data_IF_874401454514
#
_entry.id   IF_874401454514
#
_cell.length_a   1.000
_cell.length_b   1.000
_cell.length_c   1.000
_cell.angle_alpha   90.00
_cell.angle_beta   90.00
_cell.angle_gamma   90.00
#
_symmetry.space_group_name_H-M   'P 1'
#
loop_
_entity.id
_entity.type
_entity.pdbx_description
1 polymer ?
#
# COMPACT_ATOMS: atom_id res chain seq x y z
N UNK A 1 -17.64 -5.20 -38.16
CA UNK A 1 -16.90 -6.65 -37.42
C UNK A 1 -17.19 -6.71 -36.06
N UNK A 2 -18.06 -7.62 -35.14
CA UNK A 2 -17.91 -7.19 -33.67
C UNK A 2 -16.60 -7.94 -33.21
N UNK A 3 -16.16 -7.57 -32.14
CA UNK A 3 -14.95 -8.02 -31.58
C UNK A 3 -15.33 -7.41 -30.22
N UNK A 4 -16.11 -8.12 -29.08
CA UNK A 4 -16.59 -8.81 -27.80
C UNK A 4 -16.02 -7.22 -26.94
N UNK A 5 -16.82 -7.25 -26.04
CA UNK A 5 -16.85 -6.32 -24.81
C UNK A 5 -15.66 -6.79 -24.16
N UNK A 6 -14.99 -5.39 -23.84
CA UNK A 6 -13.80 -5.68 -22.42
C UNK A 6 -14.39 -5.72 -21.34
N UNK A 7 -14.34 -6.49 -20.23
CA UNK A 7 -15.00 -6.21 -19.23
C UNK A 7 -16.69 -6.16 -19.13
N UNK A 8 -17.56 -7.40 -19.22
CA UNK A 8 -18.33 -7.98 -18.48
C UNK A 8 -18.46 -8.05 -16.77
N UNK A 9 -19.48 -6.96 -16.66
CA UNK A 9 -19.89 -7.67 -14.57
C UNK A 9 -19.69 -9.09 -14.17
N UNK A 10 -20.13 -9.35 -13.49
CA UNK A 10 -20.01 -8.27 -12.18
C UNK A 10 -18.93 -8.11 -11.51
N UNK A 11 -19.40 -6.80 -10.65
CA UNK A 11 -18.42 -6.10 -9.81
C UNK A 11 -17.06 -7.29 -9.18
N UNK A 12 -15.95 -6.59 -9.18
CA UNK A 12 -14.88 -7.63 -8.41
C UNK A 12 -14.20 -7.34 -7.16
N UNK A 13 -13.76 -7.78 -6.37
CA UNK A 13 -13.80 -7.38 -5.08
C UNK A 13 -12.18 -7.05 -5.22
N UNK A 14 -12.34 -5.53 -4.70
CA UNK A 14 -11.10 -5.30 -4.45
C UNK A 14 -10.35 -5.36 -3.17
N UNK A 15 -8.94 -6.23 -2.92
CA UNK A 15 -8.50 -6.79 -2.37
C UNK A 15 -8.01 -6.65 -0.73
N UNK A 16 -8.75 -7.15 0.01
CA UNK A 16 -8.58 -6.75 1.14
C UNK A 16 -9.82 -5.72 1.66
N UNK A 17 -10.83 -5.49 0.88
CA UNK A 17 -12.08 -4.77 1.39
C UNK A 17 -13.19 -5.82 2.18
N UNK A 18 -14.19 -6.05 2.46
CA UNK A 18 -15.48 -6.64 3.01
C UNK A 18 -15.88 -7.41 1.44
N UNK A 19 -16.44 -8.71 1.39
CA UNK A 19 -16.57 -9.27 0.60
C UNK A 19 -18.00 -8.73 -0.27
N UNK A 20 -18.68 -7.79 0.32
CA UNK A 20 -19.97 -7.01 0.34
C UNK A 20 -19.55 -5.56 -0.17
N UNK A 21 -18.33 -5.27 -0.19
CA UNK A 21 -17.76 -3.84 -0.66
C UNK A 21 -18.11 -3.81 -2.67
N UNK A 22 -18.74 -2.77 -2.86
CA UNK A 22 -19.33 -3.00 -4.38
C UNK A 22 -17.94 -2.02 -5.09
N UNK A 23 -16.92 -2.60 -5.82
CA UNK A 23 -15.80 -2.20 -6.29
C UNK A 23 -16.30 -2.68 -7.76
N UNK A 24 -16.79 -0.84 -8.83
CA UNK A 24 -17.08 -1.42 -9.98
C UNK A 24 -15.94 -1.90 -10.81
N UNK A 25 -14.93 -2.24 -10.54
CA UNK A 25 -13.55 -2.36 -11.11
C UNK A 25 -12.21 -1.20 -11.43
N UNK A 26 -11.95 -1.16 -12.46
CA UNK A 26 -11.03 0.26 -13.15
C UNK A 26 -12.25 1.50 -13.65
N UNK A 27 -12.51 2.08 -12.51
CA UNK A 27 -13.71 2.99 -12.84
C UNK A 27 -13.17 4.40 -13.72
N UNK A 28 -11.85 4.63 -13.56
CA UNK A 28 -11.06 5.30 -14.12
C UNK A 28 -10.67 5.50 -15.70
N UNK A 29 -10.29 4.20 -16.24
CA UNK A 29 -10.42 3.67 -17.44
C UNK A 29 -11.60 3.67 -17.86
N UNK A 30 -12.66 3.04 -17.21
CA UNK A 30 -13.78 2.99 -18.06
C UNK A 30 -14.74 4.76 -18.84
N UNK A 31 -13.93 5.59 -17.35
CA UNK A 31 -14.25 7.11 -17.54
C UNK A 31 -13.47 7.43 -18.81
N UNK A 32 -12.39 7.12 -18.93
CA UNK A 32 -11.35 7.84 -19.92
C UNK A 32 -12.13 7.12 -21.14
N UNK A 33 -12.70 5.60 -21.39
CA UNK A 33 -13.09 5.11 -22.69
C UNK A 33 -14.49 5.76 -22.84
N UNK A 34 -15.52 5.97 -21.99
CA UNK A 34 -16.94 6.27 -22.40
C UNK A 34 -17.02 7.82 -23.07
N UNK A 35 -15.32 8.32 -22.89
CA UNK A 35 -15.55 9.95 -23.36
C UNK A 35 -16.43 10.91 -23.10
N UNK A 36 -16.66 11.26 -21.66
CA UNK A 36 -17.23 12.43 -21.04
C UNK A 36 -16.28 13.62 -20.93
N UNK A 37 -16.97 14.72 -21.43
CA UNK A 37 -16.00 16.29 -21.47
C UNK A 37 -15.66 17.00 -19.84
N UNK A 38 -16.30 16.53 -18.72
CA UNK A 38 -15.82 16.46 -17.45
C UNK A 38 -16.42 15.68 -16.54
N UNK A 39 -15.92 15.34 -15.12
CA UNK A 39 -16.54 14.41 -14.52
C UNK A 39 -16.18 15.64 -12.63
N UNK A 40 -17.02 14.80 -11.94
CA UNK A 40 -16.39 15.26 -10.39
C UNK A 40 -15.92 14.33 -9.98
N UNK A 41 -14.44 14.18 -9.32
CA UNK A 41 -13.90 12.98 -8.55
C UNK A 41 -13.86 13.88 -7.24
N UNK A 42 -13.86 12.62 -6.38
CA UNK A 42 -13.83 12.60 -4.86
C UNK A 42 -12.71 11.73 -4.99
N UNK A 43 -11.78 11.94 -3.71
CA UNK A 43 -11.05 10.64 -2.86
C UNK A 43 -11.07 10.85 -1.57
N UNK A 44 -11.45 10.02 -1.03
CA UNK A 44 -11.35 9.81 0.14
C UNK A 44 -9.96 8.97 0.47
N UNK A 45 -9.60 9.47 1.92
CA UNK A 45 -8.22 8.85 2.37
C UNK A 45 -8.12 8.91 3.81
N UNK A 46 -7.80 7.33 4.63
CA UNK A 46 -7.57 7.27 5.81
C UNK A 46 -6.74 6.90 6.50
N UNK A 47 -6.58 7.62 7.40
CA UNK A 47 -5.29 6.89 8.29
C UNK A 47 -5.82 6.39 9.60
N UNK A 48 -5.22 5.68 9.62
CA UNK A 48 -4.90 4.46 10.71
C UNK A 48 -4.69 4.89 11.93
N UNK A 49 -4.84 6.15 12.30
CA UNK A 49 -3.92 6.89 13.13
C UNK A 49 -4.16 6.77 14.65
N UNK A 50 -3.46 6.79 15.69
CA UNK A 50 -3.44 6.74 16.79
C UNK A 50 -3.95 5.90 17.37
N UNK A 51 -5.49 5.69 18.14
CA UNK A 51 -6.11 4.93 19.13
C UNK A 51 -6.56 3.56 18.39
N UNK A 52 -5.86 2.78 17.40
CA UNK A 52 -5.88 1.61 16.72
C UNK A 52 -4.62 1.30 16.39
N UNK A 53 -3.11 2.00 15.93
CA UNK A 53 -1.89 1.32 16.37
C UNK A 53 -1.27 1.52 17.71
N UNK A 54 -1.93 2.44 18.58
CA UNK A 54 -1.94 2.69 19.94
C UNK A 54 -2.84 1.54 21.17
N UNK A 55 -3.49 0.97 20.68
CA UNK A 55 -4.53 0.01 21.11
C UNK A 55 -3.48 -1.62 21.00
N UNK A 56 -2.58 -1.13 19.61
CA UNK A 56 -1.66 -2.47 19.09
C UNK A 56 -2.55 -3.31 18.13
N UNK A 57 -3.93 -3.03 17.85
CA UNK A 57 -5.12 -3.69 16.84
C UNK A 57 -4.94 -3.51 15.61
N UNK A 58 -3.90 -3.75 14.84
CA UNK A 58 -3.74 -3.20 13.53
C UNK A 58 -4.76 -4.03 12.43
N UNK A 59 -4.96 -5.10 12.93
CA UNK A 59 -5.94 -5.53 11.71
C UNK A 59 -7.44 -5.45 11.93
N UNK A 60 -8.16 -4.82 13.52
CA UNK A 60 -9.35 -4.31 13.82
C UNK A 60 -9.21 -2.97 13.40
N UNK A 61 -8.28 -2.29 13.14
CA UNK A 61 -8.04 -0.85 12.87
C UNK A 61 -8.53 -1.34 11.18
N UNK A 62 -7.72 -1.69 10.38
CA UNK A 62 -7.88 -2.13 9.13
C UNK A 62 -9.33 -2.58 8.68
N UNK A 63 -9.99 -3.27 9.87
CA UNK A 63 -11.38 -3.73 9.52
C UNK A 63 -11.79 -2.17 10.17
N UNK A 64 -11.96 -1.66 10.76
CA UNK A 64 -12.57 -0.33 10.92
C UNK A 64 -12.88 0.39 9.61
N UNK A 65 -11.29 1.38 9.57
CA UNK A 65 -11.21 1.71 7.95
C UNK A 65 -11.92 1.52 6.91
N UNK A 66 -12.18 -0.27 6.51
CA UNK A 66 -12.41 -0.94 5.13
C UNK A 66 -14.21 -0.93 5.66
N UNK A 67 -14.53 -0.97 6.87
CA UNK A 67 -16.27 -0.88 7.07
C UNK A 67 -16.52 0.71 6.77
N UNK A 68 -15.25 1.46 7.34
CA UNK A 68 -15.67 3.19 7.05
C UNK A 68 -16.02 3.66 5.68
N UNK A 69 -14.75 2.88 5.33
CA UNK A 69 -14.67 3.34 3.51
C UNK A 69 -16.34 2.66 2.51
N UNK A 70 -16.20 1.41 3.09
CA UNK A 70 -17.82 0.91 2.75
C UNK A 70 -18.99 1.90 2.93
N UNK A 71 -18.86 1.80 4.22
CA UNK A 71 -20.26 2.57 4.50
C UNK A 71 -20.31 4.08 4.20
N UNK A 72 -19.03 4.74 3.55
CA UNK A 72 -18.89 6.29 2.36
C UNK A 72 -19.53 5.87 0.50
N UNK A 73 -18.77 4.61 0.67
CA UNK A 73 -19.19 4.00 -0.85
C UNK A 73 -21.22 3.62 -1.00
N UNK A 74 -21.40 3.12 -0.21
CA UNK A 74 -22.74 2.36 0.21
C UNK A 74 -23.61 3.63 0.34
N UNK A 75 -23.22 4.68 0.75
CA UNK A 75 -23.74 6.08 1.63
C UNK A 75 -24.24 6.92 0.34
N UNK A 76 -23.38 6.60 -0.85
CA UNK A 76 -23.54 7.47 -1.79
C UNK A 76 -24.60 6.98 -3.05
N UNK A 77 -25.09 8.06 -4.08
CA UNK A 77 -26.62 7.34 -4.72
C UNK A 77 -25.92 6.24 -5.92
N UNK A 78 -25.61 5.47 -5.79
CA UNK A 78 -25.10 4.56 -6.60
C UNK A 78 -25.57 4.36 -8.37
N UNK A 79 -26.71 5.00 -8.79
CA UNK A 79 -26.79 5.62 -9.74
C UNK A 79 -26.54 6.68 -10.65
N UNK A 80 -25.35 7.74 -9.47
CA UNK A 80 -25.35 8.80 -10.21
C UNK A 80 -23.61 8.63 -10.04
N UNK A 81 -23.11 8.15 -8.54
CA UNK A 81 -21.69 7.98 -8.13
C UNK A 81 -21.12 6.27 -8.56
N UNK A 82 -19.96 6.59 -9.18
CA UNK A 82 -18.88 5.07 -9.01
C UNK A 82 -18.38 4.95 -8.39
N UNK A 83 -18.32 4.27 -7.61
CA UNK A 83 -16.94 3.98 -6.67
C UNK A 83 -15.76 3.06 -6.94
N UNK A 84 -14.57 3.16 -7.00
CA UNK A 84 -13.25 2.14 -7.23
C UNK A 84 -12.09 2.86 -5.74
N UNK A 85 -11.25 1.62 -5.51
CA UNK A 85 -10.49 1.74 -4.71
C UNK A 85 -9.18 2.10 -5.59
N UNK A 86 -8.38 2.41 -5.70
CA UNK A 86 -7.04 3.14 -5.94
C UNK A 86 -6.00 3.13 -4.92
N UNK A 87 -4.79 1.94 -4.82
CA UNK A 87 -4.23 2.30 -3.48
C UNK A 87 -5.04 2.00 -2.39
N UNK A 88 -4.85 2.64 -1.56
CA UNK A 88 -5.27 2.87 0.12
C UNK A 88 -6.72 3.73 -0.02
N UNK A 89 -6.84 4.56 -0.97
CA UNK A 89 -7.82 5.75 -1.11
C UNK A 89 -9.03 5.07 -1.70
N UNK A 90 -10.33 5.50 -1.46
CA UNK A 90 -11.63 5.55 -2.14
C UNK A 90 -11.66 6.63 -3.13
N UNK A 91 -12.01 6.04 -4.38
CA UNK A 91 -12.14 7.16 -5.37
C UNK A 91 -13.42 7.20 -5.86
N UNK A 92 -14.15 8.72 -5.94
CA UNK A 92 -15.70 8.52 -6.43
C UNK A 92 -15.65 9.39 -7.55
N UNK A 93 -16.41 9.07 -8.52
CA UNK A 93 -16.39 9.55 -10.24
C UNK A 93 -17.92 9.63 -10.39
N UNK A 94 -18.42 10.92 -10.83
CA UNK A 94 -19.91 11.20 -11.15
C UNK A 94 -19.42 12.07 -12.33
N UNK A 95 -20.69 11.92 -13.61
CA UNK A 95 -20.62 12.85 -14.53
C UNK A 95 -21.81 13.38 -14.67
N UNK A 96 -22.78 13.71 -13.59
CA UNK A 96 -23.41 14.93 -13.62
C UNK A 96 -23.58 15.39 -12.27
N UNK A 97 -22.50 15.42 -11.59
CA UNK A 97 -22.23 16.12 -10.28
C UNK A 97 -21.71 17.44 -10.17
N UNK A 98 -22.75 18.68 -10.15
CA UNK A 98 -21.84 20.01 -9.65
C UNK A 98 -21.09 19.95 -8.42
N UNK A 99 -20.98 18.83 -7.50
CA UNK A 99 -20.00 18.95 -6.03
C UNK A 99 -20.29 17.80 -5.85
N UNK A 100 -19.45 17.34 -4.77
CA UNK A 100 -19.46 16.28 -3.70
C UNK A 100 -20.47 15.54 -3.06
N UNK A 101 -20.89 13.61 -3.12
CA UNK A 101 -21.84 13.69 -2.77
C UNK A 101 -21.90 14.05 -0.71
N UNK A 102 -22.95 13.95 -0.16
CA UNK A 102 -22.50 13.82 1.59
C UNK A 102 -21.95 13.07 2.00
N UNK A 103 -20.96 12.42 2.25
CA UNK A 103 -20.35 11.65 3.08
C UNK A 103 -20.70 11.62 4.47
N UNK A 104 -20.25 9.84 4.91
CA UNK A 104 -20.64 9.62 5.87
C UNK A 104 -19.45 8.88 5.90
N UNK A 105 -18.69 9.27 7.75
CA UNK A 105 -17.84 8.29 7.86
C UNK A 105 -18.22 7.83 9.44
N UNK A 106 -17.26 6.16 9.46
CA UNK A 106 -17.62 5.66 11.06
C UNK A 106 -17.00 6.15 11.94
N UNK A 107 -17.69 6.21 13.22
CA UNK A 107 -15.83 7.17 14.34
C UNK A 107 -15.19 6.37 14.91
N UNK A 108 -14.52 6.91 15.22
CA UNK A 108 -13.11 6.16 15.65
C UNK A 108 -12.34 6.30 14.49
N UNK A 109 -11.94 6.63 13.38
CA UNK A 109 -11.14 6.41 12.14
C UNK A 109 -11.24 7.66 11.80
N UNK A 110 -9.85 8.41 11.53
CA UNK A 110 -9.46 9.67 10.52
C UNK A 110 -9.59 9.76 9.29
N UNK A 111 -10.27 10.25 8.58
CA UNK A 111 -10.23 10.96 7.52
C UNK A 111 -10.19 11.85 6.77
N UNK A 112 -9.98 11.67 5.87
CA UNK A 112 -9.39 13.03 4.87
C UNK A 112 -10.29 13.16 3.57
N UNK A 113 -10.70 13.90 3.03
CA UNK A 113 -11.23 14.49 1.44
C UNK A 113 -11.06 15.29 1.01
N UNK A 114 -11.06 15.28 -0.54
CA UNK A 114 -11.11 16.50 -1.59
C UNK A 114 -11.78 16.03 -2.70
N UNK A 115 -12.79 16.97 -3.60
CA UNK A 115 -12.78 16.41 -4.91
C UNK A 115 -11.89 18.16 -5.48
N UNK A 116 -12.72 17.79 -6.95
CA UNK A 116 -12.73 18.52 -8.07
C UNK A 116 -13.09 18.39 -9.36
N UNK A 117 -13.29 19.23 -9.92
CA UNK A 117 -13.77 19.14 -11.57
C UNK A 117 -12.99 18.46 -12.36
N UNK A 118 -12.76 17.47 -13.25
CA UNK A 118 -11.95 17.54 -14.30
C UNK A 118 -12.09 17.35 -15.62
N UNK A 119 -11.87 18.47 -15.93
CA UNK A 119 -12.08 18.57 -17.56
C UNK A 119 -10.94 17.26 -18.96
N UNK A 120 -11.69 16.64 -19.57
CA UNK A 120 -11.66 15.52 -20.08
C UNK A 120 -11.74 15.32 -21.99
N UNK A 121 -10.66 16.10 -21.90
CA UNK A 121 -10.38 15.92 -23.93
C UNK A 121 -9.29 15.38 -24.35
N UNK A 122 -9.66 14.61 -25.80
CA UNK A 122 -8.15 14.34 -26.53
C UNK A 122 -8.66 13.00 -26.60
N UNK A 123 -7.82 12.14 -26.62
CA UNK A 123 -8.00 10.51 -27.04
C UNK A 123 -8.17 9.93 -25.38
N UNK A 124 -8.44 8.87 -25.70
CA UNK A 124 -8.95 7.60 -24.32
C UNK A 124 -7.80 7.80 -22.87
N UNK A 125 -6.07 7.75 -24.01
CA UNK A 125 -5.35 7.80 -22.98
C UNK A 125 -5.38 8.80 -22.51
N UNK A 126 -4.95 10.36 -23.09
CA UNK A 126 -4.93 11.11 -22.67
C UNK A 126 -5.94 11.58 -21.38
N UNK A 127 -7.13 10.90 -21.66
CA UNK A 127 -8.12 11.51 -20.63
C UNK A 127 -8.35 10.42 -19.48
N UNK A 128 -7.19 9.07 -19.68
CA UNK A 128 -6.76 8.36 -18.41
C UNK A 128 -6.10 8.88 -17.67
N UNK A 129 -4.71 9.61 -18.22
CA UNK A 129 -3.77 10.42 -17.83
C UNK A 129 -3.74 11.67 -17.14
N UNK A 130 -5.08 12.45 -17.55
CA UNK A 130 -5.65 13.42 -16.81
C UNK A 130 -6.43 12.88 -15.73
N UNK A 131 -7.14 11.90 -15.42
CA UNK A 131 -7.91 11.19 -14.24
C UNK A 131 -6.68 10.74 -13.13
N UNK A 132 -6.04 10.42 -14.25
CA UNK A 132 -4.80 9.63 -12.43
C UNK A 132 -4.07 10.67 -12.07
N UNK A 133 -4.20 11.92 -13.19
CA UNK A 133 -3.27 13.01 -12.21
C UNK A 133 -4.08 13.81 -11.39
N UNK A 134 -5.15 13.75 -11.78
CA UNK A 134 -6.47 14.46 -11.13
C UNK A 134 -6.59 13.73 -9.90
N UNK A 135 -6.34 12.35 -9.86
CA UNK A 135 -6.41 11.61 -8.56
C UNK A 135 -5.17 11.58 -7.57
N UNK A 136 -3.99 11.99 -8.37
CA UNK A 136 -3.14 12.35 -7.23
C UNK A 136 -3.01 13.41 -6.52
N UNK A 137 -3.26 14.76 -7.45
CA UNK A 137 -3.56 15.69 -6.93
C UNK A 137 -4.91 15.89 -5.61
N UNK A 138 -6.01 15.62 -5.80
CA UNK A 138 -7.06 15.20 -5.09
C UNK A 138 -6.78 14.38 -3.78
N UNK A 139 -6.21 13.13 -4.05
CA UNK A 139 -5.34 12.32 -2.70
C UNK A 139 -5.02 13.33 -2.11
N UNK A 140 -3.35 14.19 -2.57
CA UNK A 140 -2.59 15.08 -2.16
C UNK A 140 -3.02 15.86 -0.89
N UNK A 141 -4.26 16.54 -1.25
CA UNK A 141 -5.46 18.03 -0.76
C UNK A 141 -6.68 16.38 0.19
N UNK A 142 -6.80 15.55 -0.11
CA UNK A 142 -7.66 14.84 0.74
C UNK A 142 -6.24 14.38 2.17
N UNK A 143 -5.53 13.77 1.58
CA UNK A 143 -4.25 13.72 2.77
C UNK A 143 -3.83 14.81 3.46
N UNK A 144 -3.47 16.12 2.93
CA UNK A 144 -3.17 17.30 3.97
C UNK A 144 -4.62 17.32 4.58
N UNK A 145 -5.73 17.53 4.34
CA UNK A 145 -6.90 17.71 5.32
C UNK A 145 -6.73 16.75 6.11
N UNK A 146 -6.62 15.83 5.98
CA UNK A 146 -6.63 14.40 7.03
C UNK A 146 -5.90 14.91 8.16
N UNK A 147 -4.73 15.12 7.79
CA UNK A 147 -3.50 15.48 8.52
C UNK A 147 -3.81 16.64 9.57
N UNK A 148 -4.80 17.41 8.72
CA UNK A 148 -4.25 19.26 9.35
C UNK A 148 -6.17 19.38 9.23
N UNK A 149 -6.51 18.81 9.97
CA UNK A 149 -8.38 18.83 10.19
C UNK A 149 -8.84 20.20 10.40
N UNK A 150 -8.08 21.72 10.93
CA UNK A 150 -8.55 22.76 10.62
C UNK A 150 -8.71 23.20 9.38
N UNK A 151 -8.39 22.55 8.12
CA UNK A 151 -8.34 22.85 6.63
C UNK A 151 -9.76 22.44 6.31
N UNK A 152 -10.66 23.97 6.33
CA UNK A 152 -12.38 23.47 6.20
C UNK A 152 -12.55 23.49 4.32
N UNK A 153 -11.37 24.19 3.51
CA UNK A 153 -11.50 23.91 2.17
C UNK A 153 -11.15 22.31 1.83
N UNK A 154 -12.44 22.21 0.52
CA UNK A 154 -12.68 20.76 0.31
C UNK A 154 -12.38 20.52 -0.91
N UNK A 155 -12.23 21.71 -1.66
CA UNK A 155 -11.66 21.70 -3.75
C UNK A 155 -9.95 21.52 -3.55
N UNK A 156 -9.31 20.48 -4.30
CA UNK A 156 -8.30 20.16 -4.21
C UNK A 156 -6.95 21.25 -4.57
N UNK A 157 -7.45 21.81 -5.24
CA UNK A 157 -6.44 23.09 -6.28
C UNK A 157 -6.22 23.96 -4.82
N UNK A 158 -7.29 24.62 -4.58
CA UNK A 158 -6.97 25.53 -3.53
C UNK A 158 -6.37 24.97 -2.25
N UNK A 159 -6.56 24.28 -1.63
CA UNK A 159 -5.86 22.76 -0.67
C UNK A 159 -4.63 22.84 -0.92
N UNK A 160 -3.98 21.93 -2.36
CA UNK A 160 -2.78 22.04 -2.79
C UNK A 160 -2.43 23.70 -3.04
N UNK A 161 -2.53 24.45 -3.44
CA UNK A 161 -2.33 25.53 -3.57
C UNK A 161 -1.49 26.49 -2.65
N UNK A 162 -2.12 26.09 -0.91
CA UNK A 162 -2.33 26.42 0.66
C UNK A 162 -0.92 25.44 0.73
N UNK A 163 -0.09 24.59 0.15
CA UNK A 163 0.52 23.66 1.07
C UNK A 163 1.85 24.30 1.69
N UNK A 164 2.51 25.48 0.80
CA UNK A 164 3.96 26.02 1.38
C UNK A 164 3.44 27.01 2.07
N UNK A 165 2.18 27.58 2.71
CA UNK A 165 1.88 27.93 3.95
C UNK A 165 1.87 27.24 5.27
N UNK A 166 0.98 25.35 4.98
CA UNK A 166 0.46 24.92 5.79
C UNK A 166 1.62 23.86 6.55
N UNK A 167 2.58 23.78 5.18
CA UNK A 167 3.73 22.85 5.73
C UNK A 167 4.88 23.64 5.94
N UNK A 168 5.58 23.71 6.92
CA UNK A 168 6.50 24.13 7.16
C UNK A 168 8.05 23.76 7.27
N UNK A 169 8.28 22.64 7.16
CA UNK A 169 9.21 22.10 6.13
C UNK A 169 9.10 21.29 4.98
N UNK A 170 10.32 21.24 4.37
CA UNK A 170 10.68 20.43 3.03
C UNK A 170 10.26 19.11 3.03
N UNK A 171 11.00 18.65 4.65
CA UNK A 171 10.16 16.73 4.89
C UNK A 171 8.99 16.60 4.75
N UNK A 172 8.25 17.78 5.14
CA UNK A 172 6.56 17.53 5.53
C UNK A 172 6.23 17.55 4.01
N UNK A 173 6.69 18.30 3.36
CA UNK A 173 6.17 18.55 1.97
C UNK A 173 6.80 17.39 0.71
N UNK A 174 7.62 16.87 0.95
CA UNK A 174 8.33 15.69 0.43
C UNK A 174 7.55 14.50 0.73
N UNK A 175 7.49 13.96 2.04
CA UNK A 175 6.14 12.74 2.31
C UNK A 175 4.72 13.51 1.85
N UNK A 176 4.32 14.54 2.10
CA UNK A 176 3.17 14.43 1.06
C UNK A 176 3.17 14.51 -0.10
N UNK A 177 4.00 14.65 -0.74
CA UNK A 177 4.25 14.45 -2.03
C UNK A 177 4.32 13.07 -2.76
N UNK A 178 4.80 12.10 -1.73
CA UNK A 178 5.70 10.72 -1.92
C UNK A 178 4.59 9.78 -1.57
N UNK A 179 3.31 10.11 -0.87
CA UNK A 179 2.88 9.54 -0.07
C UNK A 179 1.70 8.89 -0.76
N UNK A 180 0.89 9.34 -1.67
CA UNK A 180 -0.36 9.04 -2.61
C UNK A 180 0.48 8.24 -3.25
N UNK A 181 -0.91 6.82 -3.62
CA UNK A 181 -0.51 5.89 -4.32
C UNK A 181 -1.49 5.85 -5.22
N UNK A 182 -1.67 5.98 -6.70
CA UNK A 182 -2.11 5.97 -7.52
C UNK A 182 -1.99 4.84 -9.01
N UNK A 183 -1.84 3.49 -8.82
CA UNK A 183 -1.78 2.48 -9.20
C UNK A 183 -2.03 3.00 -10.76
N UNK A 184 -1.01 2.48 -11.92
CA UNK A 184 -1.38 3.15 -13.37
C UNK A 184 -2.10 2.05 -14.15
N UNK A 185 -2.95 2.59 -14.80
CA UNK A 185 -4.05 1.55 -15.47
C UNK A 185 -2.83 1.01 -16.60
N UNK A 186 -3.02 -0.35 -17.16
CA UNK A 186 -2.28 -0.66 -18.38
C UNK A 186 -3.04 0.75 -19.18
N UNK A 187 -2.09 0.50 -20.43
CA UNK A 187 -2.29 1.62 -21.48
C UNK A 187 -1.83 1.47 -22.93
N UNK A 188 -2.29 2.24 -23.79
CA UNK A 188 -1.80 1.99 -25.23
C UNK A 188 0.01 2.22 -25.74
N UNK A 189 0.44 2.51 -24.79
CA UNK A 189 1.78 2.89 -24.62
C UNK A 189 2.63 1.27 -24.67
N UNK A 190 1.89 -0.11 -24.63
CA UNK A 190 2.24 -1.09 -25.04
C UNK A 190 2.20 -2.18 -23.61
N UNK A 191 2.21 -1.06 -22.41
CA UNK A 191 1.79 -1.97 -21.14
C UNK A 191 0.35 -2.81 -20.90
N UNK A 192 0.05 -3.74 -21.15
CA UNK A 192 -0.99 -4.37 -21.22
C UNK A 192 -2.46 -3.85 -19.25
N UNK A 193 -3.78 -3.77 -19.84
CA UNK A 193 -3.87 -3.48 -18.84
C UNK A 193 -4.45 -5.09 -17.62
N UNK A 194 -5.29 -4.90 -16.80
CA UNK A 194 -4.76 -6.37 -16.26
C UNK A 194 -6.07 -7.32 -16.82
N UNK A 195 -5.54 -8.32 -17.00
CA UNK A 195 -6.25 -9.50 -17.58
C UNK A 195 -7.63 -9.65 -17.01
N UNK A 196 -8.19 -11.10 -17.70
CA UNK A 196 -8.87 -11.90 -16.23
C UNK A 196 -8.38 -12.66 -15.26
N UNK A 197 -8.73 -12.05 -13.84
CA UNK A 197 -8.44 -12.94 -12.71
C UNK A 197 -7.00 -12.31 -12.48
N UNK A 198 -6.60 -11.34 -13.25
CA UNK A 198 -5.54 -10.18 -12.46
C UNK A 198 -6.52 -9.37 -11.48
N UNK A 199 -5.82 -8.60 -10.73
CA UNK A 199 -5.96 -7.45 -9.89
C UNK A 199 -5.79 -6.07 -10.88
N UNK A 200 -7.31 -5.01 -11.01
CA UNK A 200 -7.50 -4.03 -11.73
C UNK A 200 -6.39 -3.60 -11.79
N UNK A 201 -5.72 -2.97 -10.48
CA UNK A 201 -4.62 -1.75 -9.84
C UNK A 201 -3.26 -2.28 -10.24
N UNK A 202 -3.12 -3.28 -10.27
CA UNK A 202 -1.63 -4.08 -10.49
C UNK A 202 -1.66 -5.01 -11.44
N UNK A 203 -2.14 -4.79 -12.99
CA UNK A 203 -1.67 -6.01 -14.29
C UNK A 203 -0.60 -6.56 -13.95
N UNK A 204 -0.57 -7.98 -14.13
CA UNK A 204 0.44 -8.97 -14.20
C UNK A 204 0.24 -9.94 -12.61
N UNK A 205 -0.30 -9.55 -11.80
CA UNK A 205 -0.90 -9.92 -10.46
C UNK A 205 -2.27 -10.30 -10.29
N UNK A 206 -1.81 -11.89 -9.77
CA UNK A 206 -3.80 -12.29 -9.51
C UNK A 206 -4.34 -11.83 -8.59
N UNK A 207 -5.74 -11.64 -8.29
CA UNK A 207 -6.55 -10.68 -7.80
C UNK A 207 -6.96 -11.95 -6.89
N UNK A 208 -7.31 -10.99 -5.65
CA UNK A 208 -7.56 -11.49 -4.71
C UNK A 208 -9.34 -12.93 -4.89
N UNK A 209 -9.73 -12.20 -5.76
CA UNK A 209 -10.81 -12.91 -6.32
C UNK A 209 -10.99 -14.53 -6.24
N UNK A 210 -9.73 -14.94 -7.15
CA UNK A 210 -9.23 -16.39 -7.11
C UNK A 210 -8.84 -17.11 -5.59
N UNK A 211 -8.57 -16.18 -4.45
CA UNK A 211 -7.88 -16.54 -3.21
C UNK A 211 -9.28 -17.64 -2.55
N UNK A 212 -10.35 -17.83 -2.32
CA UNK A 212 -11.11 -19.15 -1.74
C UNK A 212 -10.69 -19.68 -2.65
N UNK A 213 -10.52 -20.11 -3.97
CA UNK A 213 -10.46 -21.36 -4.59
C UNK A 213 -9.11 -21.43 -4.36
N UNK A 214 -7.74 -20.81 -4.54
CA UNK A 214 -6.54 -21.50 -3.80
C UNK A 214 -6.68 -21.87 -2.39
N UNK A 215 -7.54 -20.96 -1.48
CA UNK A 215 -7.31 -21.63 -0.41
C UNK A 215 -7.85 -22.99 0.04
N UNK A 216 -8.98 -23.12 -1.00
CA UNK A 216 -9.96 -24.61 -0.77
C UNK A 216 -9.12 -25.50 -1.05
N UNK A 217 -7.76 -25.69 -2.38
CA UNK A 217 -7.02 -26.84 -2.81
C UNK A 217 -6.15 -26.98 -2.32
N UNK A 218 -5.54 -26.05 -0.57
CA UNK A 218 -4.64 -26.16 -0.13
C UNK A 218 -4.13 -27.89 0.16
N UNK A 219 -2.79 -28.00 0.42
CA UNK A 219 -2.26 -29.38 0.74
C UNK A 219 -2.07 -29.02 2.22
N UNK A 220 -1.92 -30.44 2.97
CA UNK A 220 -1.10 -30.16 4.76
C UNK A 220 0.35 -29.83 4.79
N UNK A 221 1.26 -29.70 3.56
CA UNK A 221 2.28 -29.32 3.54
C UNK A 221 2.51 -27.82 3.17
N UNK A 222 1.01 -27.04 2.59
CA UNK A 222 1.53 -25.36 1.96
C UNK A 222 1.76 -24.71 3.39
N UNK A 223 2.51 -23.82 2.99
CA UNK A 223 2.89 -22.91 4.26
C UNK A 223 2.09 -21.16 3.49
N UNK A 224 0.97 -21.08 4.26
CA UNK A 224 0.65 -19.27 4.25
C UNK A 224 1.73 -18.37 4.34
N UNK A 225 1.39 -17.13 2.87
CA UNK A 225 2.71 -16.67 3.05
C UNK A 225 2.47 -15.22 2.97
N UNK A 226 2.69 -14.19 3.41
CA UNK A 226 2.31 -12.52 3.38
C UNK A 226 4.12 -12.11 2.67
N UNK A 227 3.92 -10.83 1.92
CA UNK A 227 5.10 -10.22 1.39
C UNK A 227 4.50 -8.42 1.74
N UNK A 228 5.53 -7.69 2.15
CA UNK A 228 5.95 -6.42 2.49
C UNK A 228 6.42 -6.10 0.97
N UNK A 229 6.23 -5.08 0.39
CA UNK A 229 7.35 -4.08 -0.39
C UNK A 229 7.53 -3.03 0.25
N UNK A 230 8.94 -2.67 0.26
CA UNK A 230 9.47 -1.63 1.14
C UNK A 230 9.52 -0.89 -0.07
N UNK A 231 8.51 0.54 -0.46
CA UNK A 231 9.49 1.92 -0.85
C UNK A 231 9.18 2.65 0.16
N UNK A 232 9.74 2.78 1.19
CA UNK A 232 9.80 4.06 2.26
C UNK A 232 10.18 5.16 1.97
N UNK A 233 9.15 6.21 2.42
CA UNK A 233 9.40 7.46 1.88
C UNK A 233 10.73 7.64 2.26
N UNK A 234 11.62 7.55 3.11
CA UNK A 234 13.20 7.95 3.41
C UNK A 234 14.01 7.05 2.58
N UNK A 235 13.82 5.86 2.34
CA UNK A 235 14.08 4.39 1.28
C UNK A 235 14.69 3.35 2.61
N UNK A 236 15.30 2.33 1.91
CA UNK A 236 15.90 1.79 3.22
C UNK A 236 17.72 1.67 3.33
N UNK A 237 17.83 2.07 4.58
CA UNK A 237 19.21 1.62 4.84
C UNK A 237 19.97 0.93 5.24
N UNK A 238 20.75 -0.30 4.72
CA UNK A 238 21.41 -1.25 5.06
C UNK A 238 22.29 -0.91 6.59
N UNK A 239 22.01 -1.73 7.54
CA UNK A 239 22.44 -1.42 8.95
C UNK A 239 24.09 -1.54 9.50
N UNK A 240 24.41 -2.75 8.65
CA UNK A 240 26.30 -2.97 8.45
C UNK A 240 26.77 -1.64 8.06
N UNK A 241 26.80 -0.74 7.39
CA UNK A 241 27.67 -0.17 6.36
C UNK A 241 27.04 1.45 6.58
N UNK A 242 25.30 1.54 6.49
CA UNK A 242 24.75 2.94 6.73
C UNK A 242 24.19 3.35 4.96
N UNK A 243 24.97 2.25 4.34
CA UNK A 243 24.80 2.37 2.32
C UNK A 243 23.37 2.35 2.33
N UNK A 244 22.84 3.14 1.19
CA UNK A 244 21.27 3.09 0.95
C UNK A 244 21.01 1.97 0.08
N UNK A 245 20.13 1.12 0.54
CA UNK A 245 19.67 -0.53 -0.03
C UNK A 245 18.25 0.68 -1.29
N UNK A 246 17.77 1.43 -1.01
CA UNK A 246 16.59 1.87 -1.86
C UNK A 246 16.81 3.33 -1.58
N UNK A 247 16.93 4.23 -2.52
CA UNK A 247 15.91 5.37 -2.40
C UNK A 247 14.65 5.29 -2.40
N UNK A 248 13.81 6.45 -1.61
CA UNK A 248 12.59 6.50 -1.12
C UNK A 248 12.20 7.82 -1.59
N UNK A 249 11.04 7.15 -2.28
CA UNK A 249 10.21 8.17 -2.48
C UNK A 249 10.04 9.67 -1.98
N UNK A 250 9.70 10.04 -1.32
CA UNK A 250 10.04 11.16 -0.53
C UNK A 250 11.60 11.81 0.04
N UNK A 251 12.26 10.79 -0.36
CA UNK A 251 13.99 11.10 -0.07
C UNK A 251 14.00 12.04 -1.94
N UNK A 252 13.71 11.29 -2.62
CA UNK A 252 13.82 11.60 -4.50
C UNK A 252 13.29 12.82 -4.59
N UNK A 253 11.76 13.19 -4.06
CA UNK A 253 11.28 14.50 -4.29
C UNK A 253 11.54 15.40 -3.06
N UNK A 254 12.56 15.59 -2.21
CA UNK A 254 13.19 16.46 -1.30
C UNK A 254 13.47 17.82 -1.87
N UNK A 255 14.28 18.01 -2.88
CA UNK A 255 14.69 19.14 -3.65
C UNK A 255 13.87 19.99 -4.49
N UNK A 256 12.89 19.13 -4.72
CA UNK A 256 11.67 20.25 -5.33
C UNK A 256 10.69 20.24 -4.38
N UNK A 257 10.18 19.82 -3.29
CA UNK A 257 9.73 19.74 -2.22
C UNK A 257 10.40 21.26 -1.92
N UNK A 258 11.59 21.34 -1.12
CA UNK A 258 12.37 22.55 -1.29
C UNK A 258 12.57 23.59 -2.01
N UNK A 259 12.30 23.78 -3.18
CA UNK A 259 11.94 24.40 -4.75
C UNK A 259 11.05 24.61 -4.10
N UNK A 260 9.40 24.01 -3.88
CA UNK A 260 8.14 24.44 -4.00
C UNK A 260 7.91 25.73 -2.56
N UNK A 261 8.81 24.83 -1.57
CA UNK A 261 8.35 25.89 -0.29
C UNK A 261 9.16 27.00 -0.39
N UNK A 262 9.88 27.38 -1.00
CA UNK A 262 10.89 28.64 -1.41
C UNK A 262 10.18 29.66 -2.59
N UNK A 263 9.08 28.76 -2.90
CA UNK A 263 8.45 29.75 -3.62
C UNK A 263 9.11 29.94 -5.38
N UNK A 264 10.18 29.16 -5.81
CA UNK A 264 10.87 28.88 -6.51
C UNK A 264 10.37 28.26 -8.04
N UNK A 265 9.25 27.49 -7.11
CA UNK A 265 8.80 26.16 -8.16
C UNK A 265 7.34 26.68 -8.37
N UNK A 266 6.56 26.40 -9.47
CA UNK A 266 5.23 26.68 -9.33
C UNK A 266 4.39 25.06 -8.99
N UNK A 267 3.11 25.65 -8.51
CA UNK A 267 2.49 24.38 -7.44
C UNK A 267 2.09 23.39 -9.06
N UNK A 268 1.40 24.11 -9.81
CA UNK A 268 1.60 22.76 -11.11
C UNK A 268 2.64 21.78 -11.98
N UNK A 269 3.87 22.66 -11.67
CA UNK A 269 5.05 21.84 -11.95
C UNK A 269 5.49 20.90 -11.16
N UNK A 270 5.53 21.10 -10.08
CA UNK A 270 6.21 20.61 -8.79
C UNK A 270 4.79 19.37 -8.87
N UNK A 271 3.20 19.08 -9.07
CA UNK A 271 2.88 18.16 -8.94
C UNK A 271 2.95 17.29 -10.30
N UNK A 272 3.31 17.69 -11.74
CA UNK A 272 3.75 17.35 -12.68
C UNK A 272 5.23 16.18 -12.20
N UNK A 273 6.15 17.03 -11.76
CA UNK A 273 7.35 16.19 -12.00
C UNK A 273 6.93 15.55 -10.53
N UNK A 274 6.54 15.66 -9.39
CA UNK A 274 6.63 14.26 -8.51
C UNK A 274 5.49 13.51 -8.78
N UNK A 275 4.56 13.51 -9.86
CA UNK A 275 3.73 12.52 -10.25
C UNK A 275 4.86 11.63 -11.43
N UNK A 276 5.62 12.74 -12.06
CA UNK A 276 6.25 11.73 -12.90
C UNK A 276 7.19 10.87 -12.24
N UNK A 277 7.68 11.20 -11.57
CA UNK A 277 8.59 10.43 -10.34
C UNK A 277 8.14 9.45 -9.81
N UNK A 278 6.40 9.56 -9.37
CA UNK A 278 5.97 8.83 -8.82
C UNK A 278 5.71 7.43 -9.91
N UNK A 279 4.93 7.83 -10.99
CA UNK A 279 5.03 6.79 -11.82
C UNK A 279 5.72 5.54 -12.35
N UNK A 280 7.04 6.35 -12.17
CA UNK A 280 8.04 5.66 -12.59
C UNK A 280 8.49 4.66 -11.39
N UNK A 281 7.92 4.82 -10.31
CA UNK A 281 7.90 4.19 -8.54
C UNK A 281 7.13 3.09 -8.88
N UNK A 282 5.92 3.39 -9.41
CA UNK A 282 4.45 2.23 -9.57
C UNK A 282 4.74 1.47 -10.40
N UNK A 283 5.47 1.42 -11.60
CA UNK A 283 5.89 0.69 -12.49
C UNK A 283 7.10 -0.05 -11.84
N UNK A 284 7.97 0.04 -11.01
CA UNK A 284 8.86 -0.59 -10.03
C UNK A 284 8.40 -1.34 -9.60
N UNK A 285 7.20 -0.81 -8.18
CA UNK A 285 6.12 -1.55 -7.49
C UNK A 285 5.46 -2.85 -8.61
N UNK A 286 5.26 -2.33 -9.20
CA UNK A 286 4.17 -3.27 -10.43
C UNK A 286 5.00 -4.59 -10.51
N UNK A 287 6.46 -4.35 -11.03
CA UNK A 287 7.59 -5.65 -11.94
C UNK A 287 7.85 -5.91 -10.56
N UNK A 288 8.17 -5.51 -9.47
CA UNK A 288 8.50 -6.11 -7.96
C UNK A 288 7.40 -7.34 -7.86
N UNK A 289 6.27 -6.95 -7.54
CA UNK A 289 5.08 -7.42 -7.33
C UNK A 289 4.43 -8.51 -8.25
N UNK A 290 5.27 -8.47 -9.23
CA UNK A 290 4.83 -9.12 -10.80
C UNK A 290 5.56 -10.42 -10.59
N UNK A 291 6.91 -10.20 -10.30
CA UNK A 291 8.25 -10.82 -10.51
C UNK A 291 7.82 -12.07 -9.12
N UNK A 292 7.41 -11.36 -7.77
CA UNK A 292 7.24 -11.80 -6.54
C UNK A 292 6.46 -13.48 -7.01
N UNK A 293 4.99 -12.76 -7.70
CA UNK A 293 3.93 -13.90 -8.10
C UNK A 293 4.35 -14.79 -9.30
N UNK A 294 5.17 -14.08 -9.97
CA UNK A 294 5.57 -15.44 -11.51
C UNK A 294 6.63 -16.70 -10.62
N UNK A 295 7.81 -16.18 -9.54
CA UNK A 295 8.14 -16.92 -9.32
C UNK A 295 7.83 -17.91 -8.48
N UNK A 296 6.72 -17.96 -7.58
CA UNK A 296 6.33 -18.43 -6.80
C UNK A 296 5.24 -19.58 -7.63
N UNK A 297 5.13 -19.07 -8.98
CA UNK A 297 3.64 -19.77 -9.67
C UNK A 297 4.12 -21.09 -10.21
N UNK A 298 4.98 -21.74 -9.81
CA UNK A 298 5.40 -23.45 -9.93
C UNK A 298 4.69 -24.16 -9.38
N UNK A 299 4.65 -23.66 -7.81
CA UNK A 299 4.40 -24.67 -6.39
C UNK A 299 3.47 -23.99 -5.52
N UNK A 300 3.25 -22.58 -6.12
CA UNK A 300 2.20 -21.48 -5.27
C UNK A 300 1.45 -20.65 -6.02
N UNK A 301 0.55 -20.05 -5.51
CA UNK A 301 -0.38 -18.81 -5.79
C UNK A 301 -0.14 -17.73 -4.78
N UNK A 302 0.38 -16.34 -4.81
CA UNK A 302 0.22 -15.15 -4.22
C UNK A 302 -1.04 -14.52 -5.13
N UNK A 303 -1.39 -13.30 -4.72
CA UNK A 303 -2.95 -12.87 -4.56
C UNK A 303 -2.29 -11.05 -4.10
N UNK A 304 -2.80 -10.45 -4.94
CA UNK A 304 -2.78 -8.88 -4.36
C UNK A 304 -3.19 -8.78 -3.53
N UNK A 305 -3.01 -7.90 -2.29
CA UNK A 305 -3.69 -7.28 -1.40
C UNK A 305 -3.34 -6.12 -1.22
N UNK A 306 -4.62 -5.46 0.17
CA UNK A 306 -4.90 -3.93 0.42
C UNK A 306 -3.12 -3.75 0.81
N UNK A 307 -2.79 -2.85 -0.40
CA UNK A 307 -0.72 -2.42 0.30
C UNK A 307 0.43 -2.99 -0.96
N UNK A 308 0.73 -2.66 -0.47
CA UNK A 308 2.39 -2.86 -1.22
C UNK A 308 2.94 -4.46 -1.01
N UNK A 309 2.06 -5.34 -0.98
CA UNK A 309 2.57 -6.73 -0.81
C UNK A 309 0.95 -7.50 -1.44
N UNK A 310 1.74 -8.96 -1.29
CA UNK A 310 1.02 -9.85 -1.50
C UNK A 310 1.03 -10.99 -0.58
N UNK A 311 -0.29 -11.86 -0.77
CA UNK A 311 -0.46 -12.68 0.29
C UNK A 311 -0.71 -14.42 -0.73
N UNK A 312 -0.45 -15.47 0.20
CA UNK A 312 -1.05 -16.54 -1.04
C UNK A 312 -0.82 -18.00 0.13
N UNK A 313 -0.38 -18.98 -0.87
CA UNK A 313 -0.09 -20.10 -0.60
C UNK A 313 1.43 -20.38 -0.99
N UNK A 314 2.32 -21.02 -0.80
CA UNK A 314 3.30 -21.59 -1.04
C UNK A 314 4.02 -23.10 -0.45
N UNK A 315 4.74 -23.96 -1.42
CA UNK A 315 5.30 -24.96 -1.18
C UNK A 315 6.14 -25.10 0.71
N UNK A 316 6.94 -24.20 0.49
CA UNK A 316 7.69 -23.77 1.32
C UNK A 316 8.69 -22.46 1.20
N UNK A 317 9.49 -22.20 2.98
CA UNK A 317 9.67 -20.97 2.90
C UNK A 317 10.97 -20.41 1.96
N UNK A 318 11.79 -21.68 0.84
CA UNK A 318 12.86 -21.55 0.52
C UNK A 318 12.20 -21.16 -1.06
N UNK A 319 10.92 -21.55 -1.17
CA UNK A 319 10.02 -20.97 -2.75
C UNK A 319 9.95 -19.48 -2.84
N UNK A 320 9.37 -19.18 -1.37
CA UNK A 320 9.26 -17.77 -1.19
C UNK A 320 10.65 -16.75 -0.96
N UNK A 321 11.64 -16.98 -0.38
CA UNK A 321 12.74 -16.59 -0.20
C UNK A 321 13.59 -16.55 -1.79
N UNK A 322 13.25 -17.61 -2.28
CA UNK A 322 14.40 -17.57 -4.24
C UNK A 322 12.96 -16.00 -4.98
N UNK A 323 11.96 -16.13 -4.36
CA UNK A 323 11.25 -15.06 -5.09
C UNK A 323 11.39 -13.96 -4.16
N UNK A 324 11.49 -13.51 -3.64
CA UNK A 324 11.69 -12.24 -2.23
C UNK A 324 13.19 -11.78 -3.47
N UNK A 325 13.92 -12.56 -3.18
CA UNK A 325 15.74 -12.63 -3.86
C UNK A 325 15.68 -12.08 -5.23
N UNK A 326 14.56 -12.46 -6.13
CA UNK A 326 14.69 -12.52 -7.51
C UNK A 326 14.20 -11.08 -7.78
N UNK A 327 12.70 -10.81 -6.65
CA UNK A 327 11.96 -9.49 -6.82
C UNK A 327 13.34 -8.48 -6.51
N UNK A 328 14.14 -8.81 -5.30
CA UNK A 328 14.84 -7.48 -5.10
C UNK A 328 15.93 -7.32 -6.07
N UNK A 329 16.75 -7.93 -6.42
CA UNK A 329 17.35 -8.20 -7.34
C UNK A 329 17.35 -7.28 -8.57
N UNK A 330 16.22 -7.88 -9.00
CA UNK A 330 15.50 -6.97 -10.34
C UNK A 330 15.36 -5.56 -10.12
N UNK A 331 15.00 -5.22 -9.12
CA UNK A 331 15.02 -3.61 -8.05
C UNK A 331 15.64 -3.12 -7.51
N UNK A 332 17.05 -3.80 -7.31
CA UNK A 332 18.12 -2.80 -6.87
C UNK A 332 18.07 -1.56 -6.82
N UNK A 333 18.43 -0.79 -5.77
CA UNK A 333 18.29 0.55 -5.51
C UNK A 333 17.08 1.15 -5.51
N UNK A 334 16.06 0.35 -5.63
CA UNK A 334 14.60 1.23 -6.37
C UNK A 334 13.55 0.30 -5.07
N UNK A 335 13.45 -0.73 -4.69
CA UNK A 335 12.34 -1.35 -4.45
C UNK A 335 12.89 -2.46 -3.40
N UNK A 336 12.52 -2.92 -1.71
CA UNK A 336 13.09 -4.36 -0.97
C UNK A 336 11.89 -4.70 -0.58
N UNK A 337 11.84 -6.06 -0.74
CA UNK A 337 10.74 -7.18 -0.15
C UNK A 337 11.21 -7.71 1.14
N UNK A 338 10.46 -7.99 2.11
CA UNK A 338 10.64 -9.00 2.81
C UNK A 338 8.90 -9.95 3.07
N UNK A 339 9.65 -10.88 3.60
CA UNK A 339 8.07 -11.78 3.49
C UNK A 339 8.00 -12.83 4.96
N UNK A 340 6.92 -13.21 5.40
CA UNK A 340 6.51 -14.14 6.75
C UNK A 340 5.78 -15.13 5.92
N UNK A 341 6.07 -16.18 6.53
CA UNK A 341 5.43 -17.65 6.28
C UNK A 341 5.10 -18.24 7.93
N UNK A 342 4.30 -18.73 7.45
CA UNK A 342 3.79 -19.71 8.52
C UNK A 342 3.16 -21.49 8.17
N UNK A 343 3.54 -22.38 8.54
CA UNK A 343 2.75 -23.99 7.82
C UNK A 343 1.86 -23.59 8.15
N UNK A 344 0.55 -24.95 6.98
CA UNK A 344 -1.20 -24.72 7.36
C UNK A 344 -1.04 -26.03 8.10
N UNK A 345 -0.13 -27.22 8.16
CA UNK A 345 -0.36 -28.47 9.45
C UNK A 345 -0.78 -28.12 10.54
N UNK A 346 -1.73 -28.52 10.75
CA UNK A 346 -3.01 -28.78 11.93
C UNK A 346 -3.58 -27.33 12.07
N UNK A 347 -3.42 -26.21 11.76
CA UNK A 347 -4.05 -25.34 12.00
C UNK A 347 -5.43 -24.45 11.06
N UNK A 348 -5.83 -23.76 11.35
CA UNK A 348 -6.60 -23.00 10.78
C UNK A 348 -6.22 -21.87 10.35
N UNK A 349 -6.69 -21.29 8.75
CA UNK A 349 -6.47 -19.80 7.99
C UNK A 349 -5.63 -19.05 8.96
N UNK A 350 -6.73 -18.49 9.47
CA UNK A 350 -6.80 -17.63 10.84
C UNK A 350 -5.36 -17.62 11.57
N UNK A 351 -5.04 -18.69 12.07
CA UNK A 351 -4.32 -18.77 13.26
C UNK A 351 -2.30 -18.77 11.84
N UNK A 352 -2.76 -19.47 11.08
CA UNK A 352 -1.86 -19.26 9.77
C UNK A 352 -1.46 -17.95 9.33
N UNK A 353 -2.58 -16.87 8.93
CA UNK A 353 -2.28 -15.78 8.36
C UNK A 353 -1.93 -15.11 9.60
N UNK A 354 -1.95 -15.07 10.88
CA UNK A 354 -1.81 -14.48 12.12
C UNK A 354 0.13 -14.49 12.52
N UNK A 355 0.04 -15.87 12.49
CA UNK A 355 1.86 -16.27 12.62
C UNK A 355 2.54 -15.81 11.23
N UNK A 356 1.91 -15.82 10.12
CA UNK A 356 2.40 -15.55 9.05
C UNK A 356 3.11 -13.68 8.66
N UNK A 357 1.87 -13.25 9.72
CA UNK A 357 2.26 -11.57 9.80
C UNK A 357 3.08 -11.22 10.89
N UNK A 358 2.78 -12.00 12.31
CA UNK A 358 4.05 -11.77 12.95
C UNK A 358 5.47 -11.83 12.19
N UNK A 359 5.70 -13.29 11.73
CA UNK A 359 6.97 -13.18 10.73
C UNK A 359 7.54 -12.78 9.93
N UNK A 360 6.37 -11.86 9.20
CA UNK A 360 6.81 -10.68 8.32
C UNK A 360 7.21 -9.42 9.19
N UNK A 361 6.78 -9.15 10.62
CA UNK A 361 7.20 -8.25 11.06
C UNK A 361 8.45 -8.55 11.69
N UNK A 362 8.70 -9.65 12.07
CA UNK A 362 10.21 -9.67 12.55
C UNK A 362 11.07 -9.56 11.37
N UNK A 363 10.85 -10.17 9.88
CA UNK A 363 11.64 -9.60 8.85
C UNK A 363 11.69 -8.18 8.66
N UNK A 364 10.71 -7.56 8.98
CA UNK A 364 10.61 -5.46 9.04
C UNK A 364 11.65 -5.66 10.53
N UNK A 365 11.47 -6.37 11.26
CA UNK A 365 12.36 -5.57 12.16
C UNK A 365 14.06 -6.24 12.02
N UNK A 366 14.38 -7.16 10.58
CA UNK A 366 16.03 -7.36 10.64
C UNK A 366 15.95 -6.61 8.55
N UNK A 367 15.15 -5.95 8.66
CA UNK A 367 15.01 -5.22 7.32
C UNK A 367 16.62 -4.58 7.08
N UNK A 368 17.27 -3.85 5.74
CA UNK A 368 18.73 -3.41 5.94
C UNK A 368 19.71 -4.19 6.78
N UNK A 369 19.23 -5.49 7.03
CA UNK A 369 20.60 -6.52 7.62
C UNK A 369 20.84 -7.01 6.40
N UNK A 370 21.98 -7.77 6.64
CA UNK A 370 23.02 -8.74 5.50
C UNK A 370 22.45 -10.13 5.49
N UNK A 371 21.52 -10.33 7.26
CA UNK A 371 20.84 -11.53 7.36
C UNK A 371 20.01 -12.33 6.94
N UNK A 372 19.71 -13.97 6.07
CA UNK A 372 19.02 -13.90 5.28
C UNK A 372 17.74 -14.29 5.85
N UNK A 373 17.18 -13.93 7.13
CA UNK A 373 15.82 -13.93 7.57
C UNK A 373 15.48 -12.25 7.37
N UNK A 374 16.29 -11.45 7.26
CA UNK A 374 15.51 -10.32 6.74
C UNK A 374 14.79 -10.04 5.08
N UNK A 375 15.23 -11.16 4.28
CA UNK A 375 14.16 -11.57 3.47
C UNK A 375 13.18 -12.14 3.80
N UNK A 376 13.50 -13.34 4.34
CA UNK A 376 12.01 -14.48 4.80
C UNK A 376 12.22 -15.19 6.04
N UNK A 377 11.11 -14.85 7.27
CA UNK A 377 10.93 -15.44 8.22
C UNK A 377 9.90 -16.72 8.21
N UNK A 378 10.30 -17.80 8.80
CA UNK A 378 9.56 -18.85 8.94
C UNK A 378 8.64 -19.08 10.55
N UNK A 379 8.05 -18.65 11.00
CA UNK A 379 6.95 -19.21 12.17
C UNK A 379 7.26 -20.53 12.95
N UNK A 380 8.10 -20.09 14.23
CA UNK A 380 8.40 -21.32 14.63
C UNK A 380 9.88 -21.58 14.71
N UNK A 381 10.43 -20.83 13.92
CA UNK A 381 11.72 -21.18 13.16
C UNK A 381 12.90 -20.16 14.51
N UNK A 382 13.72 -20.60 15.17
CA UNK A 382 14.68 -19.50 15.78
C UNK A 382 15.41 -18.66 14.85
N UNK A 383 15.69 -17.23 15.21
CA UNK A 383 16.82 -16.21 15.13
C UNK A 383 18.09 -17.17 15.24
N UNK A 384 19.16 -16.77 14.26
CA UNK A 384 20.24 -17.10 14.54
C UNK A 384 20.86 -15.69 15.38
N UNK A 385 22.16 -16.17 16.07
CA UNK A 385 22.58 -15.04 17.07
C UNK A 385 23.11 -13.79 16.46
N UNK A 386 23.06 -13.76 14.88
CA UNK A 386 23.14 -12.43 14.38
C UNK A 386 22.13 -11.71 14.25
N UNK A 387 21.19 -12.20 13.32
CA UNK A 387 19.63 -11.42 13.35
C UNK A 387 19.17 -10.97 14.67
N UNK A 388 19.15 -12.01 15.70
CA UNK A 388 18.82 -11.75 17.08
C UNK A 388 19.59 -10.44 17.30
N UNK A 389 20.98 -10.53 17.45
CA UNK A 389 21.64 -9.14 17.78
C UNK A 389 20.86 -7.93 16.97
N UNK A 390 20.76 -7.69 16.27
CA UNK A 390 20.12 -6.79 15.21
C UNK A 390 18.77 -6.24 15.30
N UNK A 391 17.66 -7.50 15.84
CA UNK A 391 16.84 -7.13 16.12
C UNK A 391 16.37 -6.66 17.49
N UNK A 392 17.55 -7.04 18.49
CA UNK A 392 17.49 -6.40 19.39
C UNK A 392 18.31 -5.31 19.83
N UNK A 393 18.82 -4.70 19.24
CA UNK A 393 19.35 -3.40 18.97
C UNK A 393 18.50 -2.93 18.36
N UNK A 394 17.54 -2.61 17.14
CA UNK A 394 16.82 -2.38 16.77
C UNK A 394 15.47 -1.88 17.41
N UNK A 395 15.09 -2.69 18.57
CA UNK A 395 13.90 -2.71 19.19
C UNK A 395 14.39 -1.90 20.46
N UNK A 396 15.78 -2.15 20.80
CA UNK A 396 16.17 -1.42 22.05
C UNK A 396 16.54 0.10 21.61
N UNK A 397 16.94 0.40 20.29
CA UNK A 397 16.86 1.66 19.86
C UNK A 397 15.30 2.52 20.01
N UNK A 398 14.54 1.76 19.39
CA UNK A 398 13.11 2.12 19.34
C UNK A 398 12.68 2.66 21.15
N UNK A 399 13.04 1.57 21.80
CA UNK A 399 12.15 2.17 23.18
C UNK A 399 13.28 3.20 23.80
N UNK A 400 14.92 3.11 23.33
CA UNK A 400 15.20 4.41 23.72
C UNK A 400 14.81 6.16 23.61
N UNK A 401 14.63 5.67 22.01
CA UNK A 401 14.13 7.18 21.42
C UNK A 401 12.57 7.42 21.46
N UNK A 402 12.15 6.77 23.05
CA UNK A 402 10.88 7.42 23.33
C UNK A 402 9.70 7.34 22.24
N UNK A 403 8.28 7.88 22.62
CA UNK A 403 7.08 7.88 22.10
C UNK A 403 7.38 8.57 20.45
N UNK A 404 7.31 8.71 19.58
CA UNK A 404 7.63 9.62 18.35
C UNK A 404 7.95 8.97 16.83
N UNK A 405 8.89 8.01 16.83
CA UNK A 405 8.88 7.51 15.44
C UNK A 405 8.79 5.60 16.12
N UNK A 406 8.10 5.13 14.75
CA UNK A 406 7.99 3.76 14.88
C UNK A 406 7.69 3.41 16.20
N UNK A 407 7.22 3.84 16.63
CA UNK A 407 6.30 3.15 17.83
C UNK A 407 5.80 1.89 17.56
N UNK A 408 5.28 1.58 15.99
CA UNK A 408 4.25 0.40 15.97
C UNK A 408 5.13 -1.28 16.22
N UNK A 409 6.73 -0.76 16.14
CA UNK A 409 7.49 -2.01 15.98
C UNK A 409 7.54 -2.62 17.81
N UNK A 410 8.10 -1.90 18.13
CA UNK A 410 8.17 -1.78 19.46
C UNK A 410 6.71 -2.09 20.11
N UNK A 411 5.70 -1.78 19.97
CA UNK A 411 4.42 -1.65 20.40
C UNK A 411 3.98 -3.25 20.14
N UNK A 412 3.96 -3.48 18.68
CA UNK A 412 4.20 -5.14 18.18
C UNK A 412 5.00 -6.32 18.93
N UNK A 413 6.00 -5.76 18.78
CA UNK A 413 7.46 -6.66 19.95
C UNK A 413 7.31 -6.95 21.66
N UNK A 414 6.09 -6.03 21.27
CA UNK A 414 5.56 -6.05 23.30
C UNK A 414 4.66 -7.09 23.23
N UNK A 415 3.45 -6.79 22.60
CA UNK A 415 1.76 -7.49 22.03
C UNK A 415 2.58 -8.83 21.61
N UNK A 416 3.53 -9.11 21.37
CA UNK A 416 4.06 -10.31 20.84
C UNK A 416 4.91 -10.83 21.95
N UNK A 417 5.06 -10.66 22.67
CA UNK A 417 6.52 -11.11 23.67
C UNK A 417 6.59 -12.52 23.30
N UNK A 418 5.67 -13.57 23.83
CA UNK A 418 5.51 -14.29 24.20
C UNK A 418 6.43 -15.41 22.48
N UNK A 419 5.95 -15.09 21.61
CA UNK A 419 6.00 -15.23 20.06
C UNK A 419 7.55 -14.85 19.76
N UNK A 420 7.85 -13.87 20.45
CA UNK A 420 9.52 -13.07 19.92
C UNK A 420 10.34 -14.05 20.91
N UNK A 421 9.92 -14.17 22.62
CA UNK A 421 10.52 -14.98 23.09
C UNK A 421 10.83 -17.12 22.80
N UNK A 422 9.74 -17.09 21.63
CA UNK A 422 10.12 -18.54 20.83
C UNK A 422 10.86 -18.31 19.98
N UNK A 423 10.85 -17.42 19.22
CA UNK A 423 12.44 -16.98 18.29
C UNK A 423 13.12 -16.38 18.08
N UNK A 424 13.62 -15.98 19.70
CA UNK A 424 15.11 -15.65 19.94
C UNK A 424 15.76 -16.36 20.55
N UNK A 425 17.00 -16.81 20.11
CA UNK A 425 18.03 -17.66 21.10
C UNK A 425 18.02 -17.53 22.62
N UNK A 426 18.57 -18.32 24.03
CA UNK A 426 18.51 -17.96 24.72
C UNK A 426 19.23 -16.34 25.78
N UNK A 427 20.32 -16.27 24.53
CA UNK A 427 21.15 -15.37 24.91
C UNK A 427 20.35 -13.62 24.69
N UNK A 428 19.46 -13.74 24.03
CA UNK A 428 18.52 -12.39 23.52
C UNK A 428 17.57 -12.23 24.12
N UNK A 429 16.35 -13.49 25.03
CA UNK A 429 15.45 -13.70 25.53
C UNK A 429 15.45 -13.00 26.75
N UNK A 430 16.87 -12.68 27.58
CA UNK A 430 16.38 -11.87 28.95
C UNK A 430 16.89 -10.69 28.50
N UNK A 431 17.51 -10.00 27.03
CA UNK A 431 17.38 -8.74 26.85
C UNK A 431 16.06 -7.82 26.39
N UNK A 432 15.36 -9.05 25.89
CA UNK A 432 14.03 -8.94 25.10
C UNK A 432 12.76 -8.89 26.21
N UNK A 433 12.86 -9.08 27.50
CA UNK A 433 12.39 -9.66 28.55
C UNK A 433 12.33 -7.83 28.96
N UNK A 434 13.36 -7.65 28.93
CA UNK A 434 13.36 -5.65 29.87
C UNK A 434 13.21 -4.76 28.65
N UNK A 435 12.77 -5.08 27.02
CA UNK A 435 12.15 -4.09 26.85
C UNK A 435 10.49 -3.80 26.78
#
# INVERSE_FOLDING_TARGET
MAVTAAFARPPRHAPGFPADCADAGDVLGRTAEEGWRTVTLVVVTSALRASVEERGDHDAGLRRVRESLALVADGTDGSRWSASYYGKDLVLVSRDAAGPPRLRFAEGVRHGWAWDRVPLDGSVERRRRALLFACYEVSLAARLRRDRAEIQETRAGPVVGGVPRVLGTAAGAASLLAGVLVRPLGGADGVPGAGPGEDPRLPGVPSADGWSETVAGRAAGDCYAVTDVHDIEWGTLRRTDGARLTEGNAHEVLSLAESWLAGRADTAAVLREAYRLRLGREADLLEHLRTLSETVRPGGRLHATLGDGLSGLVPDAAALRTAVIAANGRTEGRMHSGAGVARLAGIDLAAARERAHFSLHVTKTLKGTACPQAAVHEFGTPLDTEAATYAMEFLGGLARSGAGHASHHLVHARRWRDWWGEHLPPSARAAFARL
#
